data_IF_104600044793
#
_entry.id   IF_104600044793
#
_cell.length_a   1.000
_cell.length_b   1.000
_cell.length_c   1.000
_cell.angle_alpha   90.00
_cell.angle_beta   90.00
_cell.angle_gamma   90.00
#
_symmetry.space_group_name_H-M   'P 1'
#
loop_
_entity.id
_entity.type
_entity.pdbx_description
1 polymer ?
#
# COMPACT_ATOMS: atom_id res chain seq x y z
N UNK A 1 -6.62 27.76 17.67
CA UNK A 1 -6.68 26.46 17.87
C UNK A 1 -7.77 25.56 18.43
N UNK A 2 -9.17 25.89 18.36
CA UNK A 2 -9.79 25.06 18.81
C UNK A 2 -10.49 24.61 17.15
N UNK A 3 -10.61 25.62 16.36
CA UNK A 3 -11.42 25.73 15.01
C UNK A 3 -9.78 24.49 14.37
N UNK A 4 -8.96 25.07 14.20
CA UNK A 4 -7.89 24.00 13.85
C UNK A 4 -8.33 22.92 13.92
N UNK A 5 -8.33 22.54 15.69
CA UNK A 5 -8.02 20.71 15.67
C UNK A 5 -8.92 20.58 15.04
N UNK A 6 -10.30 21.04 15.19
CA UNK A 6 -11.51 20.73 14.49
C UNK A 6 -11.34 20.42 12.96
N UNK A 7 -10.64 21.56 11.63
CA UNK A 7 -10.34 20.90 10.64
C UNK A 7 -9.32 19.96 10.40
N UNK A 8 -8.46 19.70 11.32
CA UNK A 8 -7.59 18.56 11.02
C UNK A 8 -8.14 17.40 11.01
N UNK A 9 -9.19 17.19 12.37
CA UNK A 9 -10.06 16.12 12.39
C UNK A 9 -11.11 15.73 11.26
N UNK A 10 -11.64 16.54 10.59
CA UNK A 10 -12.65 16.28 9.47
C UNK A 10 -11.69 16.42 8.45
N UNK A 11 -10.38 17.37 8.18
CA UNK A 11 -9.73 16.33 6.90
C UNK A 11 -8.78 14.68 7.43
N UNK A 12 -8.92 14.41 8.78
CA UNK A 12 -8.01 13.04 8.79
C UNK A 12 -9.62 12.32 8.58
N UNK A 13 -10.88 12.77 8.92
CA UNK A 13 -11.86 11.81 8.58
C UNK A 13 -12.43 11.88 6.80
N UNK A 14 -12.00 12.78 6.29
CA UNK A 14 -11.91 12.71 4.58
C UNK A 14 -11.14 12.11 4.27
N UNK A 15 -9.63 12.13 4.54
CA UNK A 15 -8.86 11.30 4.03
C UNK A 15 -9.31 9.72 4.53
N UNK A 16 -9.67 8.74 5.74
CA UNK A 16 -10.04 7.59 5.79
C UNK A 16 -11.07 7.32 5.02
N UNK A 17 -12.55 8.03 5.15
CA UNK A 17 -13.45 7.68 4.30
C UNK A 17 -13.25 7.29 2.79
N UNK A 18 -11.86 8.07 1.96
CA UNK A 18 -11.62 8.35 0.78
C UNK A 18 -11.14 7.05 0.87
N UNK A 19 -9.87 6.71 2.29
CA UNK A 19 -8.67 5.63 1.71
C UNK A 19 -9.25 4.69 1.47
N UNK A 20 -10.22 4.64 2.82
CA UNK A 20 -11.31 3.02 2.38
C UNK A 20 -12.49 2.92 1.39
N UNK A 21 -12.80 3.55 0.66
CA UNK A 21 -13.25 3.49 -0.50
C UNK A 21 -12.37 3.20 -1.42
N UNK A 22 -11.52 3.62 -2.06
CA UNK A 22 -10.31 3.06 -2.41
C UNK A 22 -9.84 1.83 -2.32
N UNK A 23 -9.61 1.44 -1.22
CA UNK A 23 -8.97 0.02 -1.05
C UNK A 23 -10.13 -1.01 -1.01
N UNK A 24 -11.45 -0.74 -0.67
CA UNK A 24 -12.88 -1.72 -0.86
C UNK A 24 -12.74 -1.70 -2.66
N UNK A 25 -12.93 -0.64 -3.10
CA UNK A 25 -12.53 -0.81 -4.74
C UNK A 25 -12.26 -2.24 -5.39
N UNK A 26 -10.78 -2.68 -4.51
CA UNK A 26 -9.79 -3.31 -5.33
C UNK A 26 -9.86 -4.57 -4.53
N UNK A 27 -10.51 -4.86 -3.35
CA UNK A 27 -10.77 -5.99 -2.84
C UNK A 27 -11.84 -5.31 -1.65
N UNK A 28 -12.92 -6.12 -2.17
CA UNK A 28 -14.23 -5.94 -1.20
C UNK A 28 -15.27 -7.33 -0.81
N UNK A 29 -16.54 -7.22 -0.37
CA UNK A 29 -17.01 -8.27 -0.05
C UNK A 29 -18.45 -8.03 -0.53
N UNK A 30 -18.90 -9.01 -1.53
CA UNK A 30 -20.61 -8.78 -1.32
C UNK A 30 -21.43 -9.38 -0.50
N UNK A 31 -21.61 -8.80 0.21
CA UNK A 31 -23.11 -9.28 1.80
C UNK A 31 -23.71 -9.96 1.50
N UNK A 32 -24.56 -9.84 -0.05
CA UNK A 32 -25.84 -10.78 -0.53
C UNK A 32 -25.16 -12.12 -1.09
N UNK A 33 -24.26 -11.81 -1.94
CA UNK A 33 -23.71 -13.08 -2.51
C UNK A 33 -22.88 -13.80 -1.61
N UNK A 34 -22.49 -13.35 -0.75
CA UNK A 34 -21.20 -14.01 0.29
C UNK A 34 -19.96 -14.34 -0.83
N UNK A 35 -19.97 -12.96 -1.35
CA UNK A 35 -18.35 -13.64 -2.34
C UNK A 35 -17.61 -12.77 -2.62
N UNK A 36 -15.92 -12.81 -1.73
CA UNK A 36 -15.17 -11.90 -2.37
C UNK A 36 -15.20 -11.07 -3.72
N UNK A 37 -14.84 -10.20 -3.65
CA UNK A 37 -14.88 -9.34 -5.13
C UNK A 37 -13.14 -8.78 -5.10
N UNK A 38 -12.41 -8.95 -6.05
CA UNK A 38 -10.98 -8.75 -6.36
C UNK A 38 -11.13 -8.04 -7.61
N UNK A 39 -10.64 -6.61 -7.50
CA UNK A 39 -10.62 -5.90 -9.21
C UNK A 39 -9.89 -6.62 -9.94
N UNK A 40 -9.95 -6.55 -11.57
CA UNK A 40 -9.43 -7.14 -12.41
C UNK A 40 -7.89 -7.04 -12.54
N UNK A 41 -7.27 -5.48 -12.16
CA UNK A 41 -6.24 -5.42 -12.11
C UNK A 41 -5.73 -5.75 -10.95
N UNK A 42 -6.05 -6.62 -9.57
CA UNK A 42 -5.62 -6.74 -8.77
C UNK A 42 -5.32 -8.59 -8.63
N UNK A 43 -5.90 -8.86 -9.26
CA UNK A 43 -6.34 -10.45 -8.97
C UNK A 43 -5.20 -11.22 -9.05
N UNK A 44 -3.77 -10.46 -9.92
CA UNK A 44 -2.37 -11.02 -9.48
C UNK A 44 -1.61 -11.00 -8.48
N UNK A 45 -1.73 -9.74 -8.22
CA UNK A 45 -1.26 -9.21 -6.35
C UNK A 45 -1.77 -10.16 -5.13
N UNK A 46 -3.09 -10.22 -5.65
CA UNK A 46 -3.53 -10.89 -4.49
C UNK A 46 -3.91 -12.25 -4.42
N UNK A 47 -3.50 -12.63 -5.31
CA UNK A 47 -3.08 -13.93 -5.94
C UNK A 47 -1.72 -14.32 -4.62
N UNK A 48 -0.97 -13.79 -4.61
CA UNK A 48 -0.07 -14.09 -4.00
C UNK A 48 -0.22 -13.08 -2.31
N UNK A 49 -0.90 -12.18 -2.31
CA UNK A 49 -0.98 -11.48 -0.93
C UNK A 49 -1.95 -12.11 -0.33
N UNK A 50 -2.97 -13.21 -0.33
CA UNK A 50 -4.30 -13.33 0.16
C UNK A 50 -3.49 -14.96 0.61
N UNK A 51 -2.77 -15.64 -0.72
CA UNK A 51 -2.01 -17.18 -0.07
C UNK A 51 -1.28 -16.94 1.50
N UNK A 52 -0.56 -15.37 0.70
CA UNK A 52 0.70 -14.99 2.30
C UNK A 52 -0.10 -14.79 3.66
N UNK A 53 -1.29 -13.99 3.99
CA UNK A 53 -1.77 -13.98 4.23
C UNK A 53 -2.77 -15.12 5.31
N UNK A 54 -2.91 -15.92 4.63
CA UNK A 54 -3.88 -17.09 4.64
C UNK A 54 -2.67 -18.32 5.32
N UNK A 55 -1.35 -18.34 5.06
CA UNK A 55 -0.62 -18.78 5.19
C UNK A 55 -0.24 -18.74 6.92
N UNK A 56 -0.30 -17.73 7.04
CA UNK A 56 0.02 -17.19 8.68
C UNK A 56 -1.52 -17.62 9.29
N UNK A 57 -2.80 -17.08 8.93
CA UNK A 57 -4.06 -16.71 9.94
C UNK A 57 -4.36 -18.32 9.86
N UNK A 58 -4.06 -19.57 8.73
CA UNK A 58 -4.65 -21.07 9.05
C UNK A 58 -3.64 -22.01 8.62
N UNK A 59 -2.23 -21.40 8.29
CA UNK A 59 -1.34 -22.92 7.80
C UNK A 59 -0.27 -22.77 8.92
N UNK A 60 -0.58 -21.56 10.16
CA UNK A 60 0.71 -21.67 10.90
C UNK A 60 2.28 -21.82 10.50
N UNK A 61 2.34 -20.54 9.54
CA UNK A 61 3.47 -20.61 8.90
C UNK A 61 4.70 -19.91 9.10
N UNK A 62 5.20 -20.89 10.58
CA UNK A 62 6.51 -20.51 11.05
C UNK A 62 7.47 -21.36 11.36
N UNK A 63 8.67 -21.25 11.01
CA UNK A 63 8.99 -20.13 9.72
C UNK A 63 8.34 -19.87 8.73
N UNK A 64 8.69 -18.94 8.25
CA UNK A 64 7.68 -17.96 7.36
C UNK A 64 8.21 -18.88 5.29
N UNK A 65 7.50 -19.66 4.83
CA UNK A 65 7.50 -20.29 3.58
C UNK A 65 6.34 -19.85 2.68
N UNK A 66 7.02 -19.83 1.61
CA UNK A 66 6.40 -19.65 0.12
C UNK A 66 4.99 -20.69 0.35
N UNK A 67 4.01 -20.25 0.35
CA UNK A 67 2.70 -21.14 0.38
C UNK A 67 2.32 -22.30 -1.58
N UNK A 68 3.21 -21.87 -2.52
CA UNK A 68 3.04 -22.08 -3.20
C UNK A 68 4.66 -23.48 -3.47
N UNK A 69 5.18 -23.15 -2.79
CA UNK A 69 6.49 -24.23 -2.98
C UNK A 69 7.19 -24.35 -1.85
N UNK A 70 6.80 -25.23 -1.14
CA UNK A 70 6.68 -25.64 0.46
C UNK A 70 8.63 -25.89 0.75
N UNK A 71 9.10 -25.59 1.29
CA UNK A 71 10.65 -25.97 2.10
C UNK A 71 11.21 -24.93 1.46
N UNK A 72 10.90 -24.08 0.79
CA UNK A 72 11.64 -22.24 0.74
C UNK A 72 11.43 -21.65 1.19
N UNK A 73 11.92 -20.51 2.18
CA UNK A 73 12.20 -19.02 2.71
C UNK A 73 11.26 -18.25 1.38
N UNK A 74 10.48 -17.04 2.17
CA UNK A 74 9.72 -16.32 1.13
C UNK A 74 10.95 -15.21 0.82
N UNK A 75 11.00 -15.11 -0.13
CA UNK A 75 11.65 -13.99 -1.13
C UNK A 75 11.32 -12.27 -0.83
N UNK A 76 9.92 -12.23 -0.60
CA UNK A 76 9.30 -11.45 -0.92
C UNK A 76 8.71 -11.04 0.70
N UNK A 77 8.39 -9.50 0.65
CA UNK A 77 7.90 -8.81 1.61
C UNK A 77 6.94 -8.89 2.47
N UNK A 78 6.66 -10.05 3.28
CA UNK A 78 5.81 -10.83 4.15
C UNK A 78 5.03 -10.12 5.35
N UNK A 79 5.44 -9.00 5.92
CA UNK A 79 5.57 -8.64 6.98
C UNK A 79 3.95 -7.60 6.91
N UNK A 80 3.37 -7.61 6.23
CA UNK A 80 2.09 -6.43 5.79
C UNK A 80 0.92 -7.60 5.78
N UNK A 81 1.55 -9.07 5.20
CA UNK A 81 -0.11 -10.16 5.15
C UNK A 81 0.36 -11.01 6.14
N UNK A 82 1.49 -10.89 6.52
CA UNK A 82 1.53 -11.23 8.32
C UNK A 82 0.60 -10.94 9.15
N UNK A 83 0.96 -9.28 9.39
CA UNK A 83 0.10 -8.52 10.20
C UNK A 83 -1.23 -8.46 9.89
N UNK A 84 -1.95 -8.63 8.35
CA UNK A 84 -3.03 -9.48 7.98
C UNK A 84 -3.49 -10.40 8.56
N UNK A 85 -2.70 -11.58 8.26
CA UNK A 85 -2.90 -13.00 8.37
C UNK A 85 -3.03 -13.06 10.33
N UNK A 86 -2.42 -12.10 11.06
CA UNK A 86 -2.53 -12.60 12.54
C UNK A 86 -4.35 -11.40 12.79
N UNK A 87 -4.51 -10.65 11.96
CA UNK A 87 -5.73 -9.71 12.53
C UNK A 87 -6.85 -10.63 11.93
N UNK A 88 -6.78 -11.38 10.34
CA UNK A 88 -7.73 -12.40 10.31
C UNK A 88 -7.81 -13.91 11.64
N UNK A 89 -6.63 -14.21 12.35
CA UNK A 89 -6.66 -15.34 13.01
C UNK A 89 -7.55 -14.74 14.01
N UNK A 90 -7.49 -13.19 14.80
CA UNK A 90 -8.38 -13.21 15.71
C UNK A 90 -9.93 -13.08 15.68
N UNK A 91 -10.13 -12.76 14.43
CA UNK A 91 -11.46 -12.90 13.80
C UNK A 91 -12.35 -12.09 13.04
N UNK A 92 -10.96 -10.98 12.51
CA UNK A 92 -11.62 -10.11 11.15
C UNK A 92 -11.95 -11.01 9.99
N UNK A 93 -12.88 -10.46 9.37
CA UNK A 93 -12.67 -10.71 7.81
C UNK A 93 -11.70 -10.52 7.45
N UNK A 94 -10.88 -11.42 6.23
CA UNK A 94 -9.90 -11.22 5.35
C UNK A 94 -10.03 -9.94 4.78
N UNK A 95 -10.94 -9.63 4.00
CA UNK A 95 -10.92 -7.85 3.63
C UNK A 95 -10.94 -6.96 4.26
N UNK A 96 -11.66 -6.83 5.31
CA UNK A 96 -11.67 -5.64 6.31
C UNK A 96 -10.31 -5.99 7.36
N UNK A 97 -9.05 -6.74 7.19
CA UNK A 97 -7.99 -7.05 7.81
C UNK A 97 -6.97 -6.07 6.61
N UNK A 98 -7.31 -6.38 5.67
CA UNK A 98 -6.12 -6.34 4.49
C UNK A 98 -6.80 -4.63 4.31
N UNK A 99 -8.09 -4.72 4.22
CA UNK A 99 -8.31 -2.90 3.69
C UNK A 99 -8.12 -1.97 4.69
N UNK A 100 -8.82 -2.52 6.26
CA UNK A 100 -8.38 -1.66 7.56
C UNK A 100 -7.48 -1.68 7.25
N UNK A 101 -6.44 -1.98 7.38
CA UNK A 101 -4.73 -1.60 8.11
C UNK A 101 -4.12 -1.24 6.19
N UNK A 102 -4.52 -0.99 5.28
CA UNK A 102 -4.26 -0.24 4.43
C UNK A 102 -4.83 1.67 4.36
N UNK A 103 -6.31 1.08 4.56
CA UNK A 103 -6.90 2.57 4.46
C UNK A 103 -6.37 3.13 6.01
N UNK A 104 -5.87 2.71 7.00
CA UNK A 104 -4.75 3.25 7.89
C UNK A 104 -3.80 4.15 7.33
N UNK A 105 -3.03 3.15 6.91
CA UNK A 105 -1.77 3.15 6.34
C UNK A 105 -1.58 4.40 5.50
N UNK A 106 -2.57 4.01 4.39
CA UNK A 106 -2.69 5.93 3.32
C UNK A 106 -3.31 6.69 4.19
N UNK A 107 -4.63 6.62 4.80
CA UNK A 107 -4.92 7.68 5.55
C UNK A 107 -3.68 8.75 6.25
N UNK A 108 -2.84 8.24 7.20
CA UNK A 108 -1.29 8.46 7.54
C UNK A 108 -0.54 8.98 7.04
N UNK A 109 -0.24 8.38 4.94
CA UNK A 109 0.54 9.06 4.34
C UNK A 109 0.41 10.34 3.96
N UNK A 110 -1.35 10.33 3.75
CA UNK A 110 -2.37 11.54 3.32
C UNK A 110 -1.73 12.82 4.01
N UNK A 111 -1.74 12.36 5.35
CA UNK A 111 -1.69 12.89 7.03
C UNK A 111 -0.07 13.78 7.06
N UNK A 112 0.54 13.22 7.11
CA UNK A 112 1.77 13.19 6.56
C UNK A 112 2.25 13.97 5.37
N UNK A 113 1.80 13.59 4.54
CA UNK A 113 2.07 14.72 2.99
C UNK A 113 1.14 15.94 3.02
N UNK A 114 0.16 16.36 3.94
CA UNK A 114 -0.55 17.35 4.73
C UNK A 114 0.27 18.02 5.33
N UNK A 115 0.91 17.23 6.17
CA UNK A 115 1.88 18.20 7.50
C UNK A 115 3.24 18.61 7.20
N UNK A 116 3.79 18.21 6.41
CA UNK A 116 5.18 17.94 6.03
C UNK A 116 5.20 19.74 5.00
N UNK A 117 4.35 20.56 4.51
CA UNK A 117 5.11 21.88 4.48
C UNK A 117 4.89 23.11 5.41
N UNK A 118 3.96 22.59 5.89
CA UNK A 118 3.84 23.10 7.09
C UNK A 118 4.91 23.16 8.39
N UNK A 119 5.54 22.38 8.34
CA UNK A 119 6.77 21.86 9.55
C UNK A 119 8.30 22.15 8.48
N UNK A 120 8.26 21.98 7.27
CA UNK A 120 9.25 22.58 6.39
C UNK A 120 9.25 24.03 6.31
N UNK A 121 8.55 24.63 5.78
CA UNK A 121 8.24 25.98 4.84
C UNK A 121 7.60 26.81 5.86
N UNK A 122 7.05 26.55 6.99
CA UNK A 122 6.02 27.60 8.17
C UNK A 122 4.98 27.68 7.48
N UNK A 123 3.99 26.73 6.09
CA UNK A 123 3.69 27.47 5.14
C UNK A 123 2.16 27.18 5.80
N UNK A 124 0.95 27.66 5.13
CA UNK A 124 -0.76 27.85 5.27
C UNK A 124 -1.27 26.43 5.14
N UNK A 125 -1.97 26.23 5.81
CA UNK A 125 -3.09 24.28 5.38
C UNK A 125 -3.31 24.54 3.74
N UNK A 126 -3.47 25.47 3.48
CA UNK A 126 -4.19 25.34 1.80
C UNK A 126 -2.87 25.03 1.19
N UNK A 127 -1.42 24.77 1.72
CA UNK A 127 -0.13 24.34 0.71
C UNK A 127 -0.27 22.76 1.29
N UNK A 128 -0.53 22.45 2.29
CA UNK A 128 -0.53 21.23 3.15
C UNK A 128 -2.05 20.41 2.20
N UNK A 129 -3.03 20.91 1.90
CA UNK A 129 -4.33 20.30 0.91
C UNK A 129 -4.19 20.20 -0.63
N UNK A 130 -3.23 21.29 -0.84
CA UNK A 130 -2.43 21.32 -2.33
C UNK A 130 -1.37 19.79 -2.39
N UNK A 131 -0.58 20.30 -1.52
CA UNK A 131 0.25 18.53 -1.67
C UNK A 131 -0.55 17.55 -1.69
N UNK A 132 -1.38 17.22 -1.16
CA UNK A 132 -2.58 15.96 -0.58
C UNK A 132 -3.28 15.85 -2.53
N UNK A 133 -3.25 16.65 -3.38
CA UNK A 133 -4.27 17.10 -4.22
C UNK A 133 -3.21 16.78 -4.74
N UNK A 134 -1.71 17.35 -5.26
CA UNK A 134 -0.86 17.26 -6.37
C UNK A 134 -0.35 15.52 -5.69
N UNK A 135 -0.01 14.88 -5.01
CA UNK A 135 -0.49 13.56 -4.64
C UNK A 135 -1.01 12.43 -5.55
N UNK A 136 -2.27 12.68 -4.81
CA UNK A 136 -3.56 12.12 -5.54
C UNK A 136 -4.29 11.67 -6.84
N UNK A 137 -3.34 13.51 -7.75
CA UNK A 137 -3.53 13.43 -9.00
C UNK A 137 -2.38 13.98 -9.91
N UNK A 138 -2.34 13.04 -10.16
CA UNK A 138 -0.99 11.95 -11.19
C UNK A 138 -0.91 13.37 -12.04
N UNK A 139 0.21 13.78 -12.40
CA UNK A 139 0.74 14.53 -13.25
C UNK A 139 0.83 14.25 -14.51
N UNK A 140 0.08 13.23 -15.39
CA UNK A 140 0.79 12.32 -16.70
C UNK A 140 -0.41 13.20 -17.51
N UNK A 141 -0.11 13.27 -18.61
CA UNK A 141 -0.62 13.61 -19.88
C UNK A 141 -1.54 12.49 -20.37
N UNK A 142 -1.41 11.55 -20.23
CA UNK A 142 -2.15 10.63 -20.58
C UNK A 142 -3.51 10.47 -20.56
N UNK A 143 -4.26 11.89 -19.96
CA UNK A 143 -5.64 11.95 -20.95
C UNK A 143 -5.29 13.26 -21.75
N UNK A 144 -4.59 13.42 -22.14
CA UNK A 144 -4.25 14.07 -23.87
C UNK A 144 -4.44 13.27 -24.85
N UNK A 145 -3.89 11.88 -24.76
CA UNK A 145 -4.32 10.99 -25.61
C UNK A 145 -5.69 10.89 -25.55
N UNK A 146 -6.57 10.72 -24.75
CA UNK A 146 -8.16 10.28 -24.69
C UNK A 146 -8.67 11.45 -25.46
N UNK A 147 -8.25 13.11 -25.27
CA UNK A 147 -8.90 14.16 -25.62
C UNK A 147 -8.75 14.29 -26.94
N UNK A 148 -7.64 13.08 -27.77
CA UNK A 148 -7.10 13.71 -28.89
C UNK A 148 -8.19 13.02 -30.21
N UNK A 149 -9.18 13.81 -30.47
CA UNK A 149 -10.20 14.18 -31.40
C UNK A 149 -11.41 13.65 -30.96
N UNK A 150 -11.26 14.34 -29.86
CA UNK A 150 -13.15 14.29 -29.24
C UNK A 150 -13.47 15.81 -29.25
N UNK A 151 -14.97 16.01 -29.04
CA UNK A 151 -15.02 17.27 -29.24
C UNK A 151 -15.35 17.79 -27.55
N UNK A 152 -14.94 18.80 -26.47
CA UNK A 152 -15.37 19.25 -25.36
C UNK A 152 -16.58 19.67 -25.60
N UNK A 153 -17.49 18.59 -25.11
CA UNK A 153 -18.82 18.68 -24.67
C UNK A 153 -18.78 17.85 -23.35
N UNK A 154 -20.28 17.79 -22.71
CA UNK A 154 -21.13 17.19 -21.40
C UNK A 154 -20.65 15.68 -21.51
N UNK A 155 -20.94 15.04 -23.18
CA UNK A 155 -20.75 13.87 -23.17
C UNK A 155 -19.24 13.26 -22.83
N UNK A 156 -18.31 13.96 -22.58
CA UNK A 156 -17.17 13.61 -22.14
C UNK A 156 -16.94 13.31 -21.05
N UNK A 157 -17.77 13.67 -19.72
CA UNK A 157 -17.80 13.02 -18.75
C UNK A 157 -18.58 11.46 -18.44
N UNK A 158 -19.46 11.53 -19.45
CA UNK A 158 -20.29 10.07 -19.64
C UNK A 158 -18.40 8.93 -19.85
N UNK A 159 -18.24 9.72 -21.08
CA UNK A 159 -17.02 9.05 -21.91
C UNK A 159 -16.10 8.50 -20.68
N UNK A 160 -15.46 9.64 -20.05
CA UNK A 160 -14.64 9.56 -18.43
C UNK A 160 -15.01 8.79 -17.43
N UNK A 161 -16.15 8.48 -17.41
CA UNK A 161 -16.34 7.67 -16.25
C UNK A 161 -17.04 6.54 -16.68
N UNK A 162 -17.33 5.98 -17.85
CA UNK A 162 -17.55 4.87 -18.33
C UNK A 162 -16.35 3.92 -18.93
N UNK A 163 -15.13 5.03 -18.74
CA UNK A 163 -13.78 4.09 -18.94
C UNK A 163 -13.75 2.79 -18.55
N UNK A 164 -13.75 1.65 -19.29
CA UNK A 164 -13.32 0.37 -18.67
C UNK A 164 -12.30 -0.07 -18.55
N UNK A 165 -11.21 0.50 -18.66
CA UNK A 165 -9.34 0.61 -18.21
C UNK A 165 -8.75 1.86 -18.45
N UNK A 166 -7.85 1.70 -18.04
CA UNK A 166 -6.73 2.49 -17.72
C UNK A 166 -6.15 3.09 -19.83
N UNK A 167 -5.85 4.04 -19.56
CA UNK A 167 -5.55 5.11 -21.01
C UNK A 167 -4.28 3.60 -21.67
N UNK A 168 -3.37 3.86 -20.73
CA UNK A 168 -2.41 3.21 -21.10
C UNK A 168 -1.64 2.02 -20.22
N UNK A 169 -1.76 1.28 -20.06
CA UNK A 169 -1.00 0.14 -19.49
C UNK A 169 0.34 -0.42 -19.34
N UNK A 170 1.30 0.34 -20.66
CA UNK A 170 3.11 -0.21 -20.64
C UNK A 170 3.02 -0.58 -19.14
N UNK A 171 3.53 -1.98 -18.77
CA UNK A 171 4.25 -2.66 -20.12
C UNK A 171 3.38 -4.01 -21.04
N UNK A 172 2.44 -4.18 -19.83
CA UNK A 172 1.33 -4.76 -20.45
C UNK A 172 0.58 -4.94 -21.88
N UNK A 173 0.73 -4.36 -22.31
CA UNK A 173 -0.20 -3.95 -23.42
C UNK A 173 1.59 -3.14 -24.75
N UNK A 174 1.92 -2.80 -24.48
CA UNK A 174 3.22 -2.09 -25.27
C UNK A 174 2.62 -0.84 -25.65
N UNK A 175 1.85 -0.23 -24.50
CA UNK A 175 2.17 1.25 -24.60
C UNK A 175 2.94 1.79 -23.79
N UNK A 176 2.55 3.30 -23.63
CA UNK A 176 3.58 4.27 -22.50
C UNK A 176 3.29 3.95 -21.15
N UNK A 177 4.22 3.72 -20.77
CA UNK A 177 4.28 3.14 -18.83
C UNK A 177 3.77 3.80 -18.55
N UNK A 178 2.39 4.22 -17.91
CA UNK A 178 1.45 5.15 -17.55
C UNK A 178 1.07 4.82 -16.18
N UNK A 179 0.30 3.59 -15.89
CA UNK A 179 -0.25 2.91 -14.84
C UNK A 179 0.39 2.61 -13.72
N UNK A 180 1.54 2.56 -13.61
CA UNK A 180 2.61 2.55 -12.42
C UNK A 180 2.36 4.56 -11.76
N UNK A 181 2.04 5.37 -12.53
CA UNK A 181 1.69 6.65 -11.93
C UNK A 181 0.51 6.81 -11.80
N UNK A 182 -0.22 6.16 -11.50
CA UNK A 182 -1.75 6.24 -11.09
C UNK A 182 -2.08 5.63 -9.80
N UNK A 183 -2.84 5.77 -8.85
CA UNK A 183 -3.13 4.85 -7.40
C UNK A 183 -3.40 3.57 -7.43
N UNK A 184 -3.25 3.14 -8.58
CA UNK A 184 -3.08 1.56 -8.93
C UNK A 184 -1.83 1.22 -8.82
N UNK A 185 -0.72 1.81 -8.45
CA UNK A 185 0.20 1.08 -7.77
C UNK A 185 0.07 1.36 -5.91
N UNK A 186 -0.71 1.76 -5.22
CA UNK A 186 -1.27 1.91 -3.94
C UNK A 186 -1.92 0.44 -3.90
N UNK A 187 -2.78 0.49 -4.67
CA UNK A 187 -3.69 -0.75 -4.91
C UNK A 187 -2.97 -2.25 -4.83
N UNK A 188 -2.29 -2.23 -5.49
CA UNK A 188 -1.28 -3.45 -5.95
C UNK A 188 -0.39 -3.88 -4.88
N UNK A 189 0.55 -2.83 -4.54
CA UNK A 189 1.31 -2.68 -3.43
C UNK A 189 1.03 -1.68 -1.85
N UNK A 190 -0.16 -2.74 -1.33
CA UNK A 190 -0.18 -2.21 -0.33
C UNK A 190 0.79 -2.14 0.71
N UNK A 191 1.86 -2.85 1.00
CA UNK A 191 2.55 -2.54 1.83
C UNK A 191 3.61 -1.53 1.44
N UNK A 192 3.55 -0.76 0.45
CA UNK A 192 4.31 0.31 -0.01
C UNK A 192 3.61 1.23 0.96
N UNK A 193 2.47 1.37 0.54
CA UNK A 193 1.32 2.74 1.61
C UNK A 193 1.96 2.79 2.51
N UNK A 194 2.47 1.58 3.75
CA UNK A 194 2.58 1.62 5.34
C UNK A 194 4.39 2.07 5.39
N UNK A 195 4.94 1.28 4.61
CA UNK A 195 6.32 1.90 4.18
C UNK A 195 6.49 3.33 4.23
N UNK A 196 6.14 3.51 3.12
CA UNK A 196 5.99 5.42 3.00
C UNK A 196 5.00 6.07 4.25
N UNK A 197 4.28 5.93 4.61
CA UNK A 197 3.20 6.38 6.01
C UNK A 197 3.97 6.06 6.93
N UNK A 198 5.04 5.01 7.67
CA UNK A 198 6.18 4.95 8.59
C UNK A 198 7.14 6.05 8.45
N UNK A 199 7.19 5.85 6.93
CA UNK A 199 8.51 6.83 6.70
C UNK A 199 8.90 7.96 6.83
N UNK A 200 7.46 8.47 5.99
CA UNK A 200 7.18 10.30 6.97
C UNK A 200 6.63 10.52 7.86
N UNK A 201 5.89 9.61 8.37
CA UNK A 201 6.01 9.90 10.27
C UNK A 201 7.30 9.86 10.96
N UNK A 202 8.65 9.31 10.60
CA UNK A 202 9.68 9.29 11.64
C UNK A 202 10.45 10.85 10.67
N UNK A 203 10.21 11.13 9.29
CA UNK A 203 10.84 12.33 9.20
C UNK A 203 10.14 13.54 9.76
N UNK A 204 8.74 13.19 9.94
CA UNK A 204 7.67 14.40 10.14
C UNK A 204 8.34 14.99 11.72
N UNK A 205 7.94 13.85 12.52
CA UNK A 205 8.59 13.67 13.75
C UNK A 205 9.87 14.18 14.41
N UNK A 206 10.72 13.70 13.65
CA UNK A 206 12.53 14.32 13.34
C UNK A 206 12.55 16.03 13.18
N UNK A 207 11.64 15.95 11.77
CA UNK A 207 11.54 17.55 11.84
C UNK A 207 10.98 18.31 12.91
N UNK A 208 9.98 18.01 13.82
CA UNK A 208 9.46 18.52 14.44
C UNK A 208 10.36 18.64 15.71
N UNK A 209 11.09 17.68 16.50
CA UNK A 209 12.10 18.04 17.07
C UNK A 209 13.49 18.77 17.03
N UNK A 210 13.67 19.20 16.52
CA UNK A 210 14.38 19.69 15.61
C UNK A 210 14.07 20.93 15.58
N UNK A 211 12.78 21.43 14.95
CA UNK A 211 12.08 22.84 14.68
C UNK A 211 11.53 23.28 16.47
N UNK A 212 11.51 22.56 17.00
CA UNK A 212 11.44 22.46 18.66
C UNK A 212 12.48 23.18 19.35
N UNK A 213 13.83 22.74 19.06
CA UNK A 213 15.26 22.25 19.52
C UNK A 213 14.80 21.48 21.15
N UNK A 214 13.79 20.38 20.62
CA UNK A 214 13.52 18.99 21.71
C UNK A 214 14.45 18.37 21.71
N UNK A 215 15.74 18.18 22.84
CA UNK A 215 16.72 16.91 22.67
C UNK A 215 15.43 15.74 22.50
N UNK A 216 15.70 14.78 21.46
CA UNK A 216 14.96 13.41 21.28
C UNK A 216 16.50 12.69 22.10
N UNK A 217 16.01 11.33 23.20
CA UNK A 217 16.68 10.67 23.94
C UNK A 217 17.25 9.87 22.89
N UNK A 218 18.74 9.05 23.34
CA UNK A 218 19.30 8.19 22.42
C UNK A 218 18.57 6.97 22.61
N UNK A 219 17.54 6.61 23.21
CA UNK A 219 17.09 5.70 23.25
C UNK A 219 16.06 5.38 21.81
N UNK A 220 15.10 6.31 21.52
CA UNK A 220 14.02 6.66 20.81
C UNK A 220 14.66 6.78 19.35
N UNK A 221 15.91 7.51 19.45
CA UNK A 221 16.91 7.06 18.21
C UNK A 221 16.98 5.52 18.10
N UNK A 222 17.79 5.19 18.96
CA UNK A 222 18.29 3.48 18.57
C UNK A 222 16.73 2.89 18.34
N UNK A 223 15.67 2.83 18.89
CA UNK A 223 14.74 2.54 18.61
C UNK A 223 14.04 2.43 17.13
N UNK A 224 14.24 3.83 16.48
CA UNK A 224 13.98 4.12 15.25
C UNK A 224 14.27 3.97 14.08
N UNK A 225 15.61 3.61 14.43
CA UNK A 225 17.13 2.99 13.40
C UNK A 225 16.96 1.35 13.54
N UNK A 226 16.27 0.50 14.73
CA UNK A 226 15.82 -0.97 14.79
C UNK A 226 15.06 -1.01 14.65
N UNK A 227 14.12 -0.65 14.35
CA UNK A 227 12.62 -0.55 13.50
C UNK A 227 12.77 -0.38 12.24
N UNK A 228 13.59 0.75 11.78
CA UNK A 228 14.29 0.58 10.39
C UNK A 228 15.01 -0.29 9.88
N UNK A 229 15.98 -0.75 10.88
CA UNK A 229 17.04 -1.87 10.26
C UNK A 229 16.03 -3.20 10.34
N UNK A 230 14.95 -3.60 11.31
CA UNK A 230 13.84 -4.89 11.08
C UNK A 230 13.50 -4.76 9.58
N UNK A 231 12.41 -3.89 9.36
CA UNK A 231 11.76 -3.57 8.04
C UNK A 231 12.82 -4.00 6.80
N UNK A 232 13.87 -3.62 7.05
CA UNK A 232 14.93 -4.25 5.80
C UNK A 232 15.61 -5.53 5.50
N UNK A 233 15.43 -6.39 7.28
CA UNK A 233 16.49 -7.05 6.97
C UNK A 233 15.31 -8.63 6.67
N UNK A 234 14.05 -8.51 6.58
CA UNK A 234 12.92 -9.50 6.60
C UNK A 234 12.62 -10.21 5.13
N UNK A 235 13.31 -9.00 4.14
CA UNK A 235 12.99 -10.49 2.85
C UNK A 235 14.41 -10.95 1.98
N UNK A 236 15.90 -11.25 3.27
CA UNK A 236 16.87 -11.41 2.71
C UNK A 236 17.18 -12.88 3.62
N UNK A 237 16.93 -13.92 3.57
CA UNK A 237 17.12 -15.23 4.31
C UNK A 237 18.25 -15.74 2.85
N UNK A 238 18.94 -15.13 2.62
CA UNK A 238 19.69 -15.34 1.12
C UNK A 238 21.31 -16.18 1.54
N UNK A 239 21.09 -16.05 2.75
CA UNK A 239 22.86 -16.95 3.40
C UNK A 239 23.05 -17.34 4.56
N UNK A 240 21.48 -18.60 5.02
CA UNK A 240 22.02 -19.41 5.97
C UNK A 240 20.94 -20.10 5.16
N UNK A 241 21.70 -21.92 5.18
CA UNK A 241 21.24 -22.46 4.34
C UNK A 241 21.57 -23.17 2.96
N UNK A 242 22.78 -22.63 2.77
CA UNK A 242 24.04 -23.87 2.32
C UNK A 242 24.08 -25.13 3.00
N UNK A 243 23.98 -26.07 2.36
CA UNK A 243 23.69 -26.87 3.31
C UNK A 243 22.51 -27.90 4.01
N UNK A 244 21.85 -28.47 2.99
CA UNK A 244 21.03 -30.15 3.30
C UNK A 244 20.46 -30.68 2.72
N UNK A 245 20.96 -31.74 2.01
CA UNK A 245 20.35 -32.63 1.46
C UNK A 245 20.00 -32.94 -0.15
N UNK A 246 20.38 -33.89 -0.59
CA UNK A 246 20.33 -34.83 -1.55
C UNK A 246 18.79 -35.35 -1.63
N UNK A 247 17.89 -34.51 -1.99
CA UNK A 247 16.90 -35.18 -2.59
C UNK A 247 17.43 -36.18 -3.62
N UNK A 248 17.56 -37.75 -3.15
CA UNK A 248 17.43 -38.93 -4.10
C UNK A 248 16.11 -39.54 -4.77
N UNK A 249 15.11 -38.97 -4.64
CA UNK A 249 14.01 -39.74 -5.16
C UNK A 249 13.67 -38.95 -6.13
N UNK A 250 13.84 -37.58 -7.03
CA UNK A 250 13.33 -37.36 -8.28
C UNK A 250 13.78 -37.87 -9.83
N UNK A 251 13.76 -38.94 -9.94
CA UNK A 251 14.04 -39.54 -10.95
C UNK A 251 12.94 -40.79 -11.40
N UNK A 252 11.73 -40.63 -11.58
CA UNK A 252 10.73 -41.20 -12.46
C UNK A 252 9.38 -40.80 -12.02
N UNK A 253 9.22 -39.84 -13.49
CA UNK A 253 8.60 -39.55 -14.26
C UNK A 253 8.58 -38.52 -15.31
N UNK A 254 9.81 -39.22 -16.35
CA UNK A 254 9.30 -39.25 -17.66
C UNK A 254 10.07 -40.53 -18.34
N UNK A 255 8.69 -41.63 -18.60
CA UNK A 255 8.94 -42.33 -19.72
C UNK A 255 7.55 -42.71 -19.92
#
# INVERSE_FOLDING_TARGET
MKSEKTFELILLAIFFVFSWWLMDKSFGYDAAQHQFRIARHQIGDFGLHLSLARSFSWGDNYPPELPFFPGRPIPYHYMFDLVVGLLEKIGLRIDVAFNGLSALSFTALLYFIYKLPQIIFRKSRLLGVLSVLLFLFHSGLTFVDFLKGKSLSFALFGDVWGLPDYIHKGPFDGSLISIFFTLNVFLNQRHLIAALAISLGIVYFLLFAIKKQKQIPVTVLVSIGLLLGMMSLLPYPYHIFSKSHHCASCKTFMN
#
